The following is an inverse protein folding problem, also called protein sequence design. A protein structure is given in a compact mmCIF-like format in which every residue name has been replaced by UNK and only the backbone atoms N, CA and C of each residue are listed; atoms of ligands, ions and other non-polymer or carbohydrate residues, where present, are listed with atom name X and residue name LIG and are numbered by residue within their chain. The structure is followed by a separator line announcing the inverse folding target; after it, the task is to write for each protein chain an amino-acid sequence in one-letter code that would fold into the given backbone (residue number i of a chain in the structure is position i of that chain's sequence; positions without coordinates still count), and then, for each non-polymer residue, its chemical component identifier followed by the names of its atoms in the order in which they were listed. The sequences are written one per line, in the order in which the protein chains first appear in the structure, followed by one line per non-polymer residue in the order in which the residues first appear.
data_IF_222735704076
#
_entry.id   IF_222735704076
#
_cell.length_a   1.000
_cell.length_b   1.000
_cell.length_c   1.000
_cell.angle_alpha   90.00
_cell.angle_beta   90.00
_cell.angle_gamma   90.00
#
_symmetry.space_group_name_H-M   'P 1'
#
loop_
_entity.id
_entity.type
_entity.pdbx_description
1 polymer ?
#
# COMPACT_ATOMS: atom_id res chain seq x y z
N UNK A 1 81.14 44.97 15.52
CA UNK A 1 80.40 43.97 15.69
C UNK A 1 79.25 44.07 15.69
N UNK A 2 78.17 44.07 14.89
CA UNK A 2 76.98 43.92 15.18
C UNK A 2 76.26 42.84 14.92
N UNK A 3 75.34 42.92 16.35
CA UNK A 3 74.62 41.58 16.13
C UNK A 3 72.89 41.95 15.31
N UNK A 4 73.12 41.24 14.25
CA UNK A 4 71.62 41.22 14.12
C UNK A 4 70.32 40.25 14.44
N UNK A 5 69.45 41.14 15.16
CA UNK A 5 68.28 40.62 15.97
C UNK A 5 67.34 39.95 14.34
N UNK A 6 67.27 38.94 14.64
CA UNK A 6 66.15 38.22 13.62
C UNK A 6 64.83 38.03 14.48
N UNK A 7 64.09 39.21 14.37
CA UNK A 7 62.60 38.79 14.46
C UNK A 7 62.09 37.99 13.75
N UNK A 8 61.30 37.13 14.51
CA UNK A 8 60.43 35.99 14.03
C UNK A 8 58.59 36.28 14.23
N UNK A 9 58.39 36.77 12.98
CA UNK A 9 56.84 37.28 12.74
C UNK A 9 56.03 36.20 12.99
N UNK A 10 55.90 35.89 14.06
CA UNK A 10 54.64 34.91 14.40
C UNK A 10 52.80 34.64 13.69
N UNK A 11 52.65 34.70 11.72
CA UNK A 11 51.57 35.23 11.55
C UNK A 11 50.40 33.83 11.95
N UNK A 12 49.69 34.48 13.17
CA UNK A 12 48.31 33.65 13.54
C UNK A 12 47.22 33.79 12.89
N UNK A 13 47.43 33.10 11.49
CA UNK A 13 46.50 32.68 10.53
C UNK A 13 45.19 32.16 11.76
N UNK A 14 44.32 33.41 11.68
CA UNK A 14 42.85 33.19 12.19
C UNK A 14 42.07 32.40 10.83
N UNK A 15 42.05 31.03 11.06
CA UNK A 15 40.32 30.45 10.65
C UNK A 15 39.62 31.14 11.23
N UNK A 16 38.44 31.65 10.00
CA UNK A 16 37.08 32.14 10.65
C UNK A 16 36.64 30.89 10.71
N UNK A 17 36.39 30.40 12.00
CA UNK A 17 35.19 28.85 11.82
C UNK A 17 34.01 29.42 10.97
N UNK A 18 34.21 28.42 9.97
CA UNK A 18 33.13 28.04 8.76
C UNK A 18 31.87 27.58 9.68
N UNK A 19 30.94 28.24 9.27
CA UNK A 19 29.78 27.97 10.13
C UNK A 19 28.90 27.08 9.16
N UNK A 20 28.94 25.33 9.53
CA UNK A 20 28.51 24.70 8.63
C UNK A 20 27.14 25.29 8.77
N UNK A 21 26.64 25.91 7.84
CA UNK A 21 24.90 25.89 7.64
C UNK A 21 24.90 24.27 7.64
N UNK A 22 24.13 23.78 8.41
CA UNK A 22 23.49 22.37 8.61
C UNK A 22 22.02 22.86 7.73
N UNK A 23 22.42 22.36 6.69
CA UNK A 23 20.82 22.19 5.64
C UNK A 23 20.16 21.61 6.68
N UNK A 24 19.12 21.98 6.88
CA UNK A 24 17.82 21.25 7.75
C UNK A 24 17.32 20.13 6.23
N UNK A 25 17.12 18.96 6.80
CA UNK A 25 16.61 18.34 5.85
C UNK A 25 15.38 18.80 5.49
N UNK A 26 15.02 18.48 4.00
CA UNK A 26 13.91 19.59 3.48
C UNK A 26 12.35 18.30 4.05
N UNK A 27 11.68 19.07 4.05
CA UNK A 27 10.48 18.64 5.20
C UNK A 27 9.83 17.75 4.37
N UNK A 28 9.81 15.87 4.39
CA UNK A 28 9.62 15.06 3.82
C UNK A 28 8.03 15.70 3.44
N UNK A 29 8.08 16.01 2.23
CA UNK A 29 6.21 16.17 1.73
C UNK A 29 5.81 15.25 2.18
N UNK A 30 4.46 15.87 2.65
CA UNK A 30 3.54 14.78 3.39
C UNK A 30 2.78 13.88 2.08
N UNK A 31 3.45 13.02 2.14
CA UNK A 31 3.06 11.88 0.67
C UNK A 31 1.38 11.58 0.91
N UNK A 32 1.08 11.65 2.60
CA UNK A 32 -0.68 11.21 2.00
C UNK A 32 -1.69 12.03 2.35
N UNK A 33 -1.39 13.52 2.02
CA UNK A 33 -2.31 14.56 1.62
C UNK A 33 -2.71 14.72 0.10
N UNK A 34 -1.98 13.70 -0.86
CA UNK A 34 -2.67 13.66 -2.13
C UNK A 34 -3.56 12.19 -2.47
N UNK A 35 -3.71 11.35 -0.98
CA UNK A 35 -4.98 10.67 -0.86
C UNK A 35 -6.20 11.11 0.12
N UNK A 36 -7.22 10.47 -0.19
CA UNK A 36 -8.22 10.87 0.66
C UNK A 36 -8.54 9.45 1.88
N UNK A 37 -8.02 9.28 1.66
CA UNK A 37 -7.57 7.39 2.68
C UNK A 37 -6.48 7.27 2.85
N UNK A 38 -6.23 7.22 3.70
CA UNK A 38 -4.36 6.22 3.98
C UNK A 38 -4.64 5.23 5.08
N UNK A 39 -4.78 4.16 5.18
CA UNK A 39 -4.59 2.91 6.08
C UNK A 39 -3.66 2.43 6.86
N UNK A 40 -3.68 1.62 7.74
CA UNK A 40 -2.40 1.98 8.46
C UNK A 40 -1.43 0.47 7.37
N UNK A 41 0.11 -0.02 8.14
CA UNK A 41 0.99 -0.46 7.38
C UNK A 41 0.68 -1.71 7.84
N UNK A 42 0.45 -2.78 6.79
CA UNK A 42 0.03 -4.16 6.67
C UNK A 42 1.15 -4.99 5.94
N UNK A 43 1.89 -6.06 6.33
CA UNK A 43 2.49 -6.65 5.28
C UNK A 43 3.50 -6.26 4.65
N UNK A 44 4.17 -4.57 4.96
CA UNK A 44 5.02 -3.68 4.08
C UNK A 44 4.18 -2.92 3.28
N UNK A 45 2.72 -2.87 3.05
CA UNK A 45 1.71 -2.33 2.41
C UNK A 45 0.93 -1.32 2.85
N UNK A 46 0.30 0.10 2.23
CA UNK A 46 -0.57 0.75 2.77
C UNK A 46 -1.51 0.87 1.71
N UNK A 47 -2.31 0.63 2.36
CA UNK A 47 -3.83 0.81 1.52
C UNK A 47 -4.07 2.25 1.36
N UNK A 48 -3.95 3.11 0.05
CA UNK A 48 -4.71 4.24 -0.23
C UNK A 48 -5.55 4.27 -1.28
N UNK A 49 -6.31 5.22 -1.10
CA UNK A 49 -7.66 5.54 -1.72
C UNK A 49 -7.66 6.82 -2.58
N UNK A 50 -8.09 7.19 -3.46
CA UNK A 50 -8.46 8.36 -4.13
C UNK A 50 -9.32 8.76 -4.65
N UNK A 51 -9.91 9.87 -5.15
CA UNK A 51 -11.53 10.36 -5.46
C UNK A 51 -12.67 9.59 -4.88
N UNK A 52 -13.58 9.79 -5.75
CA UNK A 52 -15.26 9.60 -5.05
C UNK A 52 -15.51 10.68 -4.03
N UNK A 53 -16.53 10.72 -3.54
CA UNK A 53 -17.30 11.45 -2.34
C UNK A 53 -17.39 10.66 -1.10
N UNK A 54 -16.68 10.67 0.26
CA UNK A 54 -16.04 10.18 0.66
C UNK A 54 -16.70 9.65 1.87
N UNK A 55 -16.88 8.47 2.23
CA UNK A 55 -17.11 7.71 3.49
C UNK A 55 -15.91 6.82 3.98
N UNK A 56 -15.77 7.11 5.70
CA UNK A 56 -14.85 6.67 6.45
C UNK A 56 -14.79 5.05 6.25
N UNK A 57 -13.51 4.28 5.52
CA UNK A 57 -13.54 2.53 5.24
C UNK A 57 -14.09 2.03 6.69
N UNK A 58 -13.51 2.43 7.98
CA UNK A 58 -13.89 1.68 8.73
C UNK A 58 -15.14 1.92 9.34
N UNK A 59 -16.34 2.77 8.92
CA UNK A 59 -17.62 2.04 9.18
C UNK A 59 -18.04 1.55 8.04
N UNK A 60 -17.27 0.09 7.31
CA UNK A 60 -17.73 -0.79 6.00
C UNK A 60 -18.28 0.44 5.26
N UNK A 61 -18.46 1.07 4.98
CA UNK A 61 -19.26 2.25 3.70
C UNK A 61 -18.06 2.54 2.74
N UNK A 62 -18.11 1.64 1.73
CA UNK A 62 -17.59 1.62 0.15
C UNK A 62 -18.03 2.67 -0.49
N UNK A 63 -16.48 3.39 -0.75
CA UNK A 63 -16.55 4.76 -1.74
C UNK A 63 -17.13 4.19 -3.07
N UNK A 64 -18.12 4.95 -3.33
CA UNK A 64 -18.81 4.94 -4.60
C UNK A 64 -18.13 4.80 -5.76
N UNK A 65 -17.21 6.16 -6.13
CA UNK A 65 -16.56 6.86 -7.40
C UNK A 65 -14.93 6.84 -6.47
N UNK A 66 -14.15 5.76 -7.27
CA UNK A 66 -12.61 6.11 -7.10
C UNK A 66 -11.49 5.11 -7.00
N UNK A 67 -10.41 4.66 -6.89
CA UNK A 67 -9.67 3.92 -6.96
C UNK A 67 -9.11 3.30 -5.57
N UNK A 68 -8.97 2.46 -5.04
CA UNK A 68 -7.78 1.85 -4.55
C UNK A 68 -6.70 1.62 -4.76
N UNK A 69 -5.42 1.18 -4.49
CA UNK A 69 -4.30 1.06 -4.39
C UNK A 69 -3.33 0.77 -3.46
N UNK A 70 -2.24 0.73 -3.72
CA UNK A 70 -1.27 0.46 -2.03
C UNK A 70 -0.01 1.10 -2.56
N UNK A 71 0.18 1.46 -1.55
CA UNK A 71 1.89 2.22 -1.31
C UNK A 71 2.81 1.40 -0.72
N UNK A 72 4.48 1.49 -0.60
CA UNK A 72 5.07 1.52 0.74
C UNK A 72 5.36 2.11 1.63
N UNK A 73 5.70 2.16 2.67
CA UNK A 73 5.80 2.81 4.00
C UNK A 73 6.42 3.86 3.89
N UNK A 74 7.13 3.97 2.59
CA UNK A 74 7.61 5.61 2.32
C UNK A 74 6.90 6.46 1.41
N UNK A 75 5.31 5.60 1.01
CA UNK A 75 4.23 6.06 0.31
C UNK A 75 4.98 6.50 -1.54
N UNK A 76 5.86 5.74 -1.69
CA UNK A 76 6.12 5.39 -3.03
C UNK A 76 4.97 4.33 -3.95
N UNK A 77 3.75 4.39 -4.67
CA UNK A 77 2.95 3.33 -5.03
C UNK A 77 3.44 1.94 -5.31
N UNK A 78 3.59 1.23 -5.10
CA UNK A 78 3.92 -0.28 -5.31
C UNK A 78 2.35 -0.79 -6.54
N UNK A 79 1.28 -0.80 -5.91
CA UNK A 79 0.41 -1.04 -6.74
C UNK A 79 -0.77 0.16 -7.02
N UNK A 80 -0.53 0.08 -8.35
CA UNK A 80 -1.55 0.91 -9.26
C UNK A 80 -3.38 1.66 -8.43
N UNK A 81 -3.61 2.62 -8.37
CA UNK A 81 -4.99 2.74 -7.95
C UNK A 81 -6.01 2.54 -9.32
N UNK A 82 -5.88 0.98 -9.07
CA UNK A 82 -7.21 0.20 -10.06
C UNK A 82 -8.31 -0.24 -9.61
N UNK A 83 -8.23 -0.14 -8.29
CA UNK A 83 -9.54 -1.42 -8.03
C UNK A 83 -10.84 -0.52 -7.10
N UNK A 84 -11.50 -1.04 -7.67
CA UNK A 84 -13.42 -0.68 -6.58
C UNK A 84 -13.00 -0.67 -5.89
N UNK A 85 -12.58 -1.99 -5.06
CA UNK A 85 -12.43 -2.53 -3.93
C UNK A 85 -10.90 -2.86 -3.15
N UNK A 86 -10.84 -2.78 -1.90
CA UNK A 86 -9.32 -3.28 -1.47
C UNK A 86 -9.78 -3.45 0.02
N UNK A 87 -9.06 -4.56 0.31
CA UNK A 87 -8.85 -4.89 1.80
C UNK A 87 -6.75 -4.60 2.11
N UNK A 88 -6.82 -4.43 3.17
CA UNK A 88 -5.71 -4.46 4.35
C UNK A 88 -5.00 -5.86 3.68
N UNK A 89 -3.72 -5.80 3.45
CA UNK A 89 -2.78 -6.78 3.31
C UNK A 89 -3.10 -7.82 4.79
N UNK A 90 -3.19 -8.90 3.95
CA UNK A 90 -2.60 -10.32 5.33
C UNK A 90 -2.09 -10.94 5.16
N UNK A 91 -0.70 -12.03 5.82
CA UNK A 91 -0.37 -12.92 5.30
C UNK A 91 0.05 -12.91 3.98
N UNK A 92 0.47 -11.94 4.01
CA UNK A 92 1.13 -11.42 2.28
C UNK A 92 0.22 -11.46 0.91
N UNK A 93 -1.15 -11.48 1.36
CA UNK A 93 -2.67 -11.14 0.40
C UNK A 93 -3.40 -10.50 0.67
N UNK A 94 -3.57 -9.60 -0.67
CA UNK A 94 -5.34 -8.80 0.24
C UNK A 94 -6.50 -9.24 -1.17
N UNK A 95 -7.44 -8.80 -0.87
CA UNK A 95 -9.07 -9.09 -1.61
C UNK A 95 -8.73 -7.70 -1.94
N UNK A 96 -8.82 -8.19 -3.51
CA UNK A 96 -9.27 -6.54 -4.25
C UNK A 96 -10.62 -6.97 -4.92
N UNK A 97 -11.25 -5.74 -5.52
CA UNK A 97 -12.81 -6.00 -6.29
C UNK A 97 -12.30 -5.03 -7.78
N UNK A 98 -13.26 -5.49 -8.61
CA UNK A 98 -13.18 -4.54 -9.76
C UNK A 98 -14.53 -5.03 -10.23
N UNK A 99 -15.33 -3.72 -10.99
CA UNK A 99 -16.90 -3.76 -10.94
C UNK A 99 -17.56 -2.58 -10.56
N UNK A 100 -18.85 -2.71 -10.58
CA UNK A 100 -19.44 -1.59 -10.34
C UNK A 100 -20.07 -2.37 -9.09
N UNK A 101 -20.45 -1.58 -8.07
CA UNK A 101 -20.94 -2.05 -6.64
C UNK A 101 -22.06 -3.67 -6.96
N UNK A 102 -22.93 -3.01 -7.95
CA UNK A 102 -23.82 -3.91 -7.75
C UNK A 102 -23.36 -5.55 -8.62
N UNK A 103 -22.36 -5.40 -8.92
CA UNK A 103 -21.68 -6.54 -10.38
C UNK A 103 -20.33 -6.23 -10.02
N UNK A 104 -20.18 -6.18 -8.79
CA UNK A 104 -18.80 -6.28 -8.20
C UNK A 104 -17.64 -7.90 -8.17
N UNK A 105 -16.64 -7.99 -8.92
CA UNK A 105 -15.75 -9.03 -8.90
C UNK A 105 -15.13 -9.11 -7.82
N UNK A 106 -14.43 -10.16 -6.97
CA UNK A 106 -13.84 -10.43 -5.82
C UNK A 106 -12.48 -11.19 -6.52
N UNK A 107 -11.41 -10.89 -6.38
CA UNK A 107 -10.26 -11.45 -6.39
C UNK A 107 -9.22 -11.49 -4.91
N UNK A 108 -8.10 -12.14 -5.63
CA UNK A 108 -7.04 -12.12 -4.41
C UNK A 108 -5.45 -11.56 -5.37
N UNK A 109 -4.85 -10.63 -4.69
CA UNK A 109 -3.36 -10.31 -5.30
C UNK A 109 -2.15 -10.83 -3.92
N UNK A 110 -1.39 -10.92 -4.61
CA UNK A 110 0.14 -11.15 -4.11
C UNK A 110 0.67 -9.40 -3.63
N UNK A 111 2.00 -9.39 -2.54
CA UNK A 111 2.67 -7.87 -2.15
C UNK A 111 2.81 -7.41 -3.54
N UNK A 112 2.96 -7.96 -4.42
CA UNK A 112 3.38 -7.35 -6.06
C UNK A 112 2.16 -7.02 -6.94
N UNK A 113 1.04 -7.27 -6.54
CA UNK A 113 -0.22 -6.71 -7.34
C UNK A 113 -0.29 -8.30 -8.47
N UNK A 114 0.20 -9.04 -8.13
CA UNK A 114 -0.23 -10.43 -8.87
C UNK A 114 -1.55 -10.58 -8.90
N UNK A 115 -2.23 -10.91 -9.47
CA UNK A 115 -3.68 -12.06 -9.06
C UNK A 115 -3.22 -12.93 -9.01
N UNK A 116 -3.50 -13.27 -7.70
CA UNK A 116 -3.47 -15.33 -7.49
C UNK A 116 -4.63 -15.75 -7.61
N UNK A 117 -5.85 -15.00 -7.09
CA UNK A 117 -7.14 -15.12 -7.56
C UNK A 117 -7.83 -14.17 -8.60
N UNK A 118 -8.14 -14.76 -9.98
CA UNK A 118 -8.70 -13.59 -10.72
C UNK A 118 -9.71 -12.95 -10.15
N UNK A 119 -10.19 -11.68 -10.44
CA UNK A 119 -11.63 -10.81 -10.10
C UNK A 119 -12.87 -11.55 -11.04
N UNK A 120 -12.97 -12.83 -10.77
CA UNK A 120 -14.31 -13.20 -11.43
C UNK A 120 -15.36 -13.97 -10.22
N UNK A 121 -15.23 -13.60 -8.79
CA UNK A 121 -16.18 -14.22 -8.29
C UNK A 121 -16.82 -13.24 -7.53
N UNK A 122 -18.04 -13.87 -6.89
CA UNK A 122 -19.28 -12.92 -6.10
C UNK A 122 -18.17 -12.62 -4.82
N UNK A 123 -17.34 -13.61 -4.23
CA UNK A 123 -17.44 -12.94 -2.95
C UNK A 123 -15.55 -13.99 -2.57
N UNK A 124 -15.05 -13.15 -2.41
CA UNK A 124 -13.58 -13.53 -1.87
C UNK A 124 -13.28 -13.27 -0.11
N UNK A 125 -13.51 -14.31 0.73
CA UNK A 125 -13.16 -14.48 2.39
C UNK A 125 -12.55 -15.59 3.04
N UNK A 126 -11.61 -15.05 4.16
CA UNK A 126 -11.30 -16.14 5.20
C UNK A 126 -9.88 -16.76 4.31
N UNK A 127 -8.60 -16.14 4.01
CA UNK A 127 -7.41 -16.44 3.87
C UNK A 127 -7.12 -17.92 5.07
N UNK A 128 -6.79 -19.15 5.76
CA UNK A 128 -6.85 -19.95 6.28
C UNK A 128 -5.91 -21.11 5.66
N UNK A 129 -4.91 -21.56 6.74
CA UNK A 129 -4.08 -22.33 6.03
C UNK A 129 -4.31 -23.05 4.45
N UNK A 130 -3.51 -21.65 4.13
CA UNK A 130 -2.86 -21.35 2.68
C UNK A 130 -4.39 -21.76 1.60
N UNK A 131 -5.78 -21.77 2.28
CA UNK A 131 -6.47 -21.90 1.35
C UNK A 131 -7.64 -20.47 1.54
N UNK A 132 -8.23 -20.03 0.55
CA UNK A 132 -9.34 -18.74 0.13
C UNK A 132 -10.29 -19.71 0.16
N UNK A 133 -11.47 -19.38 0.36
CA UNK A 133 -13.06 -19.61 -0.16
C UNK A 133 -13.41 -18.49 -0.83
N UNK A 134 -13.62 -19.11 -1.81
CA UNK A 134 -14.28 -18.16 -2.73
C UNK A 134 -15.99 -18.96 -3.17
N UNK A 135 -16.71 -17.76 -3.75
CA UNK A 135 -18.47 -18.00 -3.98
C UNK A 135 -18.74 -17.15 -5.25
N UNK A 136 -18.97 -17.89 -5.55
CA UNK A 136 -19.66 -17.92 -7.24
C UNK A 136 -21.34 -17.98 -7.12
N UNK A 137 -22.33 -17.18 -8.22
CA UNK A 137 -23.51 -16.52 -7.84
C UNK A 137 -23.90 -15.46 -7.39
N UNK A 138 -25.15 -14.69 -7.16
CA UNK A 138 -25.61 -13.98 -6.07
C UNK A 138 -27.14 -14.50 -5.69
N UNK A 139 -27.45 -14.00 -4.82
CA UNK A 139 -29.00 -14.39 -4.00
C UNK A 139 -29.13 -15.55 -3.92
N UNK A 140 -29.85 -16.53 -4.57
CA UNK A 140 -30.54 -17.58 -4.33
C UNK A 140 -29.45 -18.86 -4.44
N UNK A 141 -28.68 -18.49 -5.16
CA UNK A 141 -27.97 -19.86 -6.08
C UNK A 141 -26.30 -19.37 -5.94
N UNK A 142 -26.05 -19.41 -4.21
CA UNK A 142 -24.53 -19.50 -3.96
C UNK A 142 -24.04 -20.76 -3.80
N UNK A 143 -22.87 -20.84 -4.28
CA UNK A 143 -21.37 -21.91 -4.80
C UNK A 143 -20.68 -21.68 -3.93
N UNK A 144 -19.87 -22.15 -3.36
CA UNK A 144 -18.66 -22.40 -2.50
C UNK A 144 -18.19 -22.80 -2.89
N UNK A 145 -16.46 -22.74 -2.89
CA UNK A 145 -15.44 -23.46 -2.77
C UNK A 145 -14.34 -22.89 -2.52
N UNK A 146 -13.43 -23.81 -2.60
CA UNK A 146 -11.68 -23.21 -2.04
C UNK A 146 -10.50 -23.29 -3.09
N UNK A 147 -9.85 -22.30 -3.16
CA UNK A 147 -8.31 -22.16 -4.31
C UNK A 147 -7.32 -21.68 -3.35
N UNK A 148 -6.49 -22.48 -4.05
CA UNK A 148 -4.83 -22.08 -2.64
C UNK A 148 -4.48 -21.00 -3.51
N UNK A 149 -3.48 -20.79 -2.85
CA UNK A 149 -2.42 -19.54 -2.88
C UNK A 149 -1.76 -19.57 -4.28
N UNK A 150 -2.03 -20.03 -5.08
CA UNK A 150 -1.61 -20.23 -6.50
C UNK A 150 -2.58 -20.16 -7.17
N UNK A 151 -3.93 -20.01 -6.75
CA UNK A 151 -5.41 -20.12 -7.51
C UNK A 151 -6.03 -21.19 -7.96
N UNK A 152 -5.45 -22.23 -7.59
CA UNK A 152 -5.61 -23.77 -7.96
C UNK A 152 -7.06 -24.06 -7.40
N UNK A 153 -8.19 -24.38 -7.82
CA UNK A 153 -9.43 -24.88 -7.25
C UNK A 153 -9.04 -25.79 -6.22
N UNK A 154 -9.47 -26.22 -5.01
CA UNK A 154 -8.99 -27.43 -4.40
C UNK A 154 -10.13 -27.77 -3.85
N UNK A 155 -11.15 -27.13 -3.76
CA UNK A 155 -12.41 -27.93 -3.39
C UNK A 155 -13.04 -26.91 -4.02
N UNK A 156 -14.03 -28.33 -5.29
CA UNK A 156 -15.20 -27.04 -6.19
C UNK A 156 -16.10 -26.37 -5.93
N UNK A 157 -16.81 -25.54 -6.41
CA UNK A 157 -17.60 -24.42 -6.47
C UNK A 157 -18.91 -25.47 -6.09
N UNK A 158 -19.79 -26.18 -5.61
CA UNK A 158 -20.91 -26.97 -5.47
C UNK A 158 -21.60 -27.09 -3.96
N UNK A 159 -20.93 -26.09 -3.07
CA UNK A 159 -21.46 -26.76 -1.95
C UNK A 159 -22.41 -25.09 -1.39
N UNK A 160 -23.47 -25.09 -1.26
CA UNK A 160 -24.65 -23.80 -0.70
C UNK A 160 -24.19 -23.56 0.89
#
# INVERSE_FOLDING_TARGET
MIKRYFIVVLLLFLFPAGVSAQRRPAAKKDWKAKYDYVGAAHDGRILVHRGGEGSDPRMGRFYTDGCFGYTDTCGTVVIPLIYDYADSFSNGFAVVGKGEKNDRRFGLIDRQGREVVPCIYADVAGFSSGLVRVQEGMDSVRRYGYVDTLGQVVIPLKYD
#
